data_IF_943297949186
#
_entry.id   IF_943297949186
#
_cell.length_a   1.000
_cell.length_b   1.000
_cell.length_c   1.000
_cell.angle_alpha   90.00
_cell.angle_beta   90.00
_cell.angle_gamma   90.00
#
_symmetry.space_group_name_H-M   'P 1'
#
loop_
_entity.id
_entity.type
_entity.pdbx_description
1 polymer ?
#
# COMPACT_ATOMS: atom_id res chain seq x y z
N UNK A 1 43.58 63.74 11.86
CA UNK A 1 43.22 62.72 12.50
C UNK A 1 41.82 62.56 12.25
N UNK A 2 41.63 61.87 10.95
CA UNK A 2 40.44 61.44 10.46
C UNK A 2 39.10 60.64 11.49
N UNK A 3 38.32 61.14 11.74
CA UNK A 3 37.02 60.49 12.39
C UNK A 3 36.11 60.47 12.01
N UNK A 4 35.88 59.84 10.53
CA UNK A 4 34.68 59.42 9.34
C UNK A 4 34.11 58.30 10.21
N UNK A 5 33.08 58.74 11.32
CA UNK A 5 32.55 58.07 12.05
C UNK A 5 31.43 57.11 11.22
N UNK A 6 31.68 55.76 10.80
CA UNK A 6 31.01 54.84 10.00
C UNK A 6 29.47 55.67 9.86
N UNK A 7 28.93 55.68 8.34
CA UNK A 7 27.44 56.13 8.06
C UNK A 7 27.04 54.82 7.82
N UNK A 8 26.33 53.63 9.01
CA UNK A 8 26.21 52.48 8.85
C UNK A 8 24.63 52.74 8.36
N UNK A 9 24.58 52.72 7.25
CA UNK A 9 23.00 52.86 6.75
C UNK A 9 22.95 50.89 6.97
N UNK A 10 22.24 51.10 7.82
CA UNK A 10 21.06 50.00 8.24
C UNK A 10 19.86 49.99 7.50
N UNK A 11 19.88 49.72 6.38
CA UNK A 11 18.28 49.27 5.62
C UNK A 11 18.00 47.99 6.78
N UNK A 12 17.00 49.13 7.78
CA UNK A 12 16.21 47.75 8.25
C UNK A 12 15.42 47.71 7.16
N UNK A 13 14.63 45.85 7.31
CA UNK A 13 13.38 45.14 6.60
C UNK A 13 11.96 46.41 7.16
N UNK A 14 11.45 46.79 6.40
CA UNK A 14 9.96 47.50 6.57
C UNK A 14 9.11 45.74 7.15
N UNK A 15 8.39 46.78 8.32
CA UNK A 15 7.35 45.67 8.41
C UNK A 15 5.91 45.48 7.41
N UNK A 16 5.63 46.71 6.41
CA UNK A 16 5.39 46.75 5.16
C UNK A 16 5.72 44.97 4.37
N UNK A 17 7.15 45.27 3.75
CA UNK A 17 7.47 44.49 2.93
C UNK A 17 7.15 42.55 4.00
N UNK A 18 7.71 42.59 5.05
CA UNK A 18 7.13 41.76 5.60
C UNK A 18 5.97 41.59 5.77
N UNK A 19 4.94 41.62 5.79
CA UNK A 19 3.72 41.39 5.76
C UNK A 19 3.33 41.41 3.99
N UNK A 20 3.84 41.99 3.18
CA UNK A 20 3.13 41.27 2.01
C UNK A 20 3.72 40.07 1.36
N UNK A 21 5.24 40.10 1.78
CA UNK A 21 5.70 38.37 1.23
C UNK A 21 4.64 37.44 2.39
N UNK A 22 4.06 37.44 3.40
CA UNK A 22 3.15 36.50 4.37
C UNK A 22 2.13 36.52 3.30
N UNK A 23 1.41 37.29 3.20
CA UNK A 23 0.57 37.65 2.57
C UNK A 23 0.59 36.29 1.26
N UNK A 24 1.43 36.55 0.41
CA UNK A 24 1.77 35.94 -1.03
C UNK A 24 2.05 34.38 -0.21
N UNK A 25 2.88 34.23 0.51
CA UNK A 25 3.00 32.68 1.58
C UNK A 25 1.39 32.17 1.44
N UNK A 26 0.88 32.89 1.90
CA UNK A 26 -0.38 32.14 2.53
C UNK A 26 -1.34 32.08 1.49
N UNK A 27 -1.10 32.79 0.43
CA UNK A 27 -2.01 32.68 -1.12
C UNK A 27 -1.43 30.99 -1.76
N UNK A 28 -0.47 31.17 -1.66
CA UNK A 28 0.56 29.69 -2.44
C UNK A 28 0.26 28.76 -1.67
N UNK A 29 0.58 28.82 -0.48
CA UNK A 29 0.16 27.61 0.26
C UNK A 29 -1.14 27.14 0.69
N UNK A 30 -2.57 27.97 0.40
CA UNK A 30 -4.05 28.01 0.38
C UNK A 30 -4.05 26.63 -0.69
N UNK A 31 -3.40 27.24 -2.73
CA UNK A 31 -3.17 26.37 -3.49
C UNK A 31 -2.93 25.50 -3.59
N UNK A 32 -1.42 25.09 -2.93
CA UNK A 32 -0.79 23.68 -3.02
C UNK A 32 -1.30 22.68 -1.90
N UNK A 33 -1.60 23.22 -0.83
CA UNK A 33 -1.66 22.13 0.28
C UNK A 33 -2.59 21.19 -0.33
N UNK A 34 -4.10 21.20 -1.14
CA UNK A 34 -5.01 20.37 -1.32
C UNK A 34 -4.32 19.66 -2.69
N UNK A 35 -3.98 19.76 -3.67
CA UNK A 35 -2.96 19.34 -4.29
C UNK A 35 -2.20 18.33 -4.35
N UNK A 36 -1.33 19.09 -3.20
CA UNK A 36 -0.05 18.06 -2.57
C UNK A 36 -0.95 16.78 -2.03
N UNK A 37 -2.06 17.21 -1.14
CA UNK A 37 -2.37 16.22 -0.44
C UNK A 37 -3.12 14.85 -0.91
N UNK A 38 -3.83 15.09 -2.21
CA UNK A 38 -4.70 14.04 -3.49
C UNK A 38 -2.84 13.48 -3.71
N UNK A 39 -1.85 14.00 -4.03
CA UNK A 39 -0.87 13.15 -4.86
C UNK A 39 0.45 12.06 -3.81
N UNK A 40 -0.23 12.87 -2.51
CA UNK A 40 0.42 11.73 -1.65
C UNK A 40 -0.88 10.43 -1.48
N UNK A 41 -1.74 10.81 -1.16
CA UNK A 41 -2.72 9.56 -1.07
C UNK A 41 -2.92 9.03 -2.43
N UNK A 42 -2.85 9.32 -3.81
CA UNK A 42 -2.56 8.49 -5.18
C UNK A 42 -0.97 7.49 -4.75
N UNK A 43 0.24 8.22 -4.39
CA UNK A 43 0.94 7.75 -3.98
C UNK A 43 1.08 6.19 -2.97
N UNK A 44 0.47 6.57 -1.44
CA UNK A 44 -0.06 5.76 -0.60
C UNK A 44 -1.21 4.74 -1.71
N UNK A 45 -1.77 4.96 -2.43
CA UNK A 45 -2.83 3.86 -2.77
C UNK A 45 -2.30 3.18 -3.78
N UNK A 46 -1.46 3.44 -4.76
CA UNK A 46 0.47 3.07 -5.53
C UNK A 46 0.80 1.59 -5.18
N UNK A 47 1.43 2.46 -3.72
CA UNK A 47 2.40 1.60 -2.50
C UNK A 47 1.67 0.34 -2.37
N UNK A 48 0.37 0.50 -1.76
CA UNK A 48 -0.03 -0.63 -0.98
C UNK A 48 -0.72 -1.37 -2.19
N UNK A 49 -1.46 -1.11 -3.28
CA UNK A 49 -1.08 -2.15 -4.52
C UNK A 49 -0.08 -3.01 -4.72
N UNK A 50 1.23 -1.95 -4.62
CA UNK A 50 2.67 -2.54 -5.12
C UNK A 50 2.71 -3.72 -3.90
N UNK A 51 2.57 -3.61 -2.77
CA UNK A 51 2.60 -4.47 -1.09
C UNK A 51 2.14 -5.55 -1.24
N UNK A 52 0.85 -5.20 -1.77
CA UNK A 52 -0.29 -6.50 -2.19
C UNK A 52 0.02 -7.51 -3.01
N UNK A 53 0.44 -7.19 -4.55
CA UNK A 53 0.93 -7.79 -5.14
C UNK A 53 2.16 -8.99 -4.81
N UNK A 54 3.34 -8.43 -3.64
CA UNK A 54 4.09 -9.23 -3.59
C UNK A 54 3.74 -9.81 -3.38
N UNK A 55 3.15 -9.43 -1.67
CA UNK A 55 2.22 -10.41 -0.90
C UNK A 55 1.40 -11.63 -1.28
N UNK A 56 0.61 -11.74 -2.26
CA UNK A 56 0.37 -12.51 -3.24
C UNK A 56 1.03 -12.99 -4.20
N UNK A 57 2.18 -12.98 -4.49
CA UNK A 57 3.24 -13.82 -5.26
C UNK A 57 3.87 -14.70 -4.00
N UNK A 58 4.05 -14.13 -3.05
CA UNK A 58 5.10 -14.43 -2.04
C UNK A 58 3.67 -15.97 -1.11
N UNK A 59 2.76 -15.40 -0.99
CA UNK A 59 1.19 -16.35 -0.47
C UNK A 59 1.25 -17.41 -1.55
N UNK A 60 1.62 -17.27 -2.92
CA UNK A 60 0.83 -18.24 -3.76
C UNK A 60 1.99 -19.34 -4.06
N UNK A 61 3.44 -19.15 -3.77
CA UNK A 61 4.93 -19.45 -3.78
C UNK A 61 4.55 -20.83 -2.35
N UNK A 62 4.64 -20.02 -1.43
CA UNK A 62 4.21 -21.14 0.04
C UNK A 62 3.26 -21.77 -0.08
N UNK A 63 1.91 -21.71 -0.64
CA UNK A 63 0.50 -21.84 -0.90
C UNK A 63 0.94 -23.81 -1.58
N UNK A 64 1.71 -23.29 -2.93
CA UNK A 64 2.22 -24.07 -3.79
C UNK A 64 3.42 -25.19 -3.09
N UNK A 65 4.13 -25.08 -2.28
CA UNK A 65 4.89 -25.71 -1.54
C UNK A 65 3.85 -26.38 -0.43
N UNK A 66 2.94 -25.89 0.07
CA UNK A 66 2.63 -26.61 1.04
C UNK A 66 1.38 -27.89 0.48
N UNK A 67 0.75 -27.17 -0.31
CA UNK A 67 -0.03 -28.16 -1.41
C UNK A 67 0.45 -29.77 -1.82
N UNK A 68 1.99 -29.67 -1.90
CA UNK A 68 2.79 -31.14 -2.01
C UNK A 68 2.30 -31.85 -1.06
N UNK A 69 1.79 -31.90 0.21
CA UNK A 69 1.43 -32.47 1.49
C UNK A 69 0.21 -32.78 1.31
N UNK A 70 -0.71 -32.27 0.78
CA UNK A 70 -2.44 -32.38 0.93
C UNK A 70 -2.76 -33.49 0.15
N UNK A 71 -3.89 -33.91 0.06
CA UNK A 71 -4.76 -34.77 -0.48
C UNK A 71 -5.55 -34.18 -1.82
N UNK A 72 -5.40 -34.26 -3.06
CA UNK A 72 -5.69 -33.88 -4.08
C UNK A 72 -7.22 -33.20 -4.09
N UNK A 73 -6.99 -31.83 -4.24
CA UNK A 73 -8.58 -31.01 -4.11
C UNK A 73 -8.64 -30.10 -2.32
N UNK A 74 -7.40 -30.73 -2.08
CA UNK A 74 -7.48 -29.81 -0.65
C UNK A 74 -6.57 -28.60 -0.41
N UNK A 75 -7.43 -27.70 -0.63
CA UNK A 75 -6.72 -26.54 -0.46
C UNK A 75 -5.83 -26.40 0.93
N UNK A 76 -4.30 -25.44 0.44
CA UNK A 76 -4.22 -25.06 2.03
C UNK A 76 -4.58 -24.20 2.49
N UNK A 77 -4.64 -23.90 3.71
CA UNK A 77 -5.07 -23.11 4.90
C UNK A 77 -4.29 -21.69 5.08
N UNK A 78 -4.58 -21.13 4.79
CA UNK A 78 -3.48 -19.38 5.00
C UNK A 78 -4.07 -19.07 5.92
N UNK A 79 -3.24 -18.83 7.34
CA UNK A 79 -3.70 -18.12 8.16
C UNK A 79 -2.66 -17.64 9.57
N UNK A 80 -3.20 -17.44 10.76
CA UNK A 80 -2.48 -17.51 12.13
C UNK A 80 -1.83 -18.69 12.40
N UNK A 81 -2.88 -20.16 12.43
CA UNK A 81 -2.11 -21.09 12.95
C UNK A 81 -2.53 -22.40 11.39
N UNK A 82 -2.64 -22.11 10.17
CA UNK A 82 -2.77 -22.44 9.33
C UNK A 82 -1.70 -23.11 8.64
N UNK A 83 -1.43 -23.92 7.27
CA UNK A 83 -0.64 -24.43 6.97
C UNK A 83 0.92 -23.65 6.12
N UNK A 84 -0.20 -22.38 6.04
CA UNK A 84 0.47 -21.28 5.72
C UNK A 84 0.31 -20.27 6.61
N UNK A 85 1.37 -19.61 6.98
CA UNK A 85 1.51 -18.69 8.33
C UNK A 85 1.72 -16.75 7.69
N UNK A 86 0.41 -16.42 8.16
CA UNK A 86 0.95 -14.96 7.85
C UNK A 86 2.19 -14.22 7.85
N UNK A 87 2.60 -14.88 9.03
CA UNK A 87 4.40 -14.67 9.40
C UNK A 87 5.19 -14.99 8.28
N UNK A 88 4.90 -16.11 7.90
CA UNK A 88 6.22 -16.68 6.77
C UNK A 88 6.00 -15.57 4.93
N UNK A 89 4.72 -15.66 5.15
CA UNK A 89 4.33 -14.68 3.58
C UNK A 89 5.05 -13.30 4.17
N UNK A 90 4.50 -12.83 5.12
CA UNK A 90 5.37 -11.59 5.19
C UNK A 90 6.38 -11.20 4.99
N UNK A 91 7.58 -12.61 5.61
CA UNK A 91 8.90 -12.69 5.59
C UNK A 91 9.23 -12.91 4.36
N UNK A 92 8.65 -13.67 3.28
CA UNK A 92 8.73 -13.91 1.84
C UNK A 92 8.47 -12.72 1.64
N UNK A 93 7.39 -11.90 1.38
CA UNK A 93 7.03 -10.88 0.68
C UNK A 93 8.21 -9.70 0.69
N UNK A 94 9.14 -9.16 2.05
CA UNK A 94 9.37 -8.53 2.53
C UNK A 94 8.37 -7.34 3.26
N UNK A 95 7.62 -7.66 3.51
CA UNK A 95 6.55 -6.49 4.15
C UNK A 95 6.70 -6.22 5.39
N UNK A 96 5.85 -5.01 6.21
CA UNK A 96 5.41 -4.32 7.24
C UNK A 96 4.37 -4.28 7.54
N UNK A 97 3.66 -4.59 6.91
CA UNK A 97 1.95 -5.00 6.79
C UNK A 97 0.98 -5.55 7.27
N UNK A 98 -0.13 -5.88 7.45
CA UNK A 98 -1.01 -6.38 7.89
C UNK A 98 -1.49 -7.00 6.51
N UNK A 99 -1.16 -9.12 7.01
CA UNK A 99 -3.02 -10.00 6.43
C UNK A 99 -4.04 -9.54 7.19
N UNK A 100 -5.45 -9.78 6.22
CA UNK A 100 -6.34 -10.08 6.52
C UNK A 100 -6.82 -11.02 6.30
N UNK A 101 -8.10 -11.24 5.42
CA UNK A 101 -8.67 -12.69 4.98
C UNK A 101 -7.46 -12.95 4.06
N UNK A 102 -7.19 -14.05 3.48
CA UNK A 102 -6.33 -14.53 2.91
C UNK A 102 -7.33 -15.95 2.01
N UNK A 103 -7.66 -16.06 1.20
CA UNK A 103 -8.74 -17.47 0.68
C UNK A 103 -8.07 -18.43 -0.92
N UNK A 104 -7.56 -19.79 -0.46
CA UNK A 104 -6.80 -20.30 -1.25
C UNK A 104 -7.96 -21.48 -1.88
N UNK A 105 -7.80 -21.38 -3.25
CA UNK A 105 -8.65 -22.59 -3.88
C UNK A 105 -8.16 -23.06 -4.81
N UNK A 106 -8.39 -24.87 -4.35
CA UNK A 106 -7.92 -25.62 -5.49
C UNK A 106 -9.23 -25.95 -6.46
N UNK A 107 -9.24 -25.95 -7.62
CA UNK A 107 -9.95 -26.45 -8.77
C UNK A 107 -9.17 -27.12 -9.76
N UNK A 108 -10.04 -28.18 -10.09
CA UNK A 108 -9.56 -29.18 -10.83
C UNK A 108 -9.93 -28.77 -12.45
N UNK A 109 -8.41 -28.87 -13.12
CA UNK A 109 -8.80 -28.13 -14.57
C UNK A 109 -7.72 -28.84 -15.64
N UNK A 110 -8.45 -29.70 -16.45
CA UNK A 110 -10.02 -29.42 -16.76
C UNK A 110 -10.48 -30.12 -15.59
N UNK A 111 -11.80 -30.28 -15.55
CA UNK A 111 -12.67 -30.79 -14.89
C UNK A 111 -12.88 -32.23 -15.09
N UNK A 112 -12.58 -32.97 -14.31
CA UNK A 112 -12.50 -34.72 -14.82
C UNK A 112 -11.36 -34.78 -14.78
N UNK A 113 -10.18 -34.36 -14.88
CA UNK A 113 -8.32 -34.81 -15.32
C UNK A 113 -8.09 -35.33 -13.97
N UNK A 114 -7.90 -35.14 -12.87
CA UNK A 114 -7.40 -35.17 -11.46
C UNK A 114 -6.30 -34.47 -11.09
N UNK A 115 -6.51 -33.06 -12.15
CA UNK A 115 -5.61 -32.24 -12.17
C UNK A 115 -5.86 -30.85 -11.46
N UNK A 116 -5.35 -30.26 -10.36
CA UNK A 116 -5.70 -29.36 -9.53
C UNK A 116 -4.99 -28.16 -9.80
N UNK A 117 -5.48 -27.01 -10.30
CA UNK A 117 -4.83 -26.23 -9.99
C UNK A 117 -5.41 -24.94 -8.33
N UNK A 118 -3.96 -24.86 -7.73
CA UNK A 118 -4.26 -24.24 -6.65
C UNK A 118 -3.84 -22.43 -6.42
N UNK A 119 -4.87 -21.72 -6.53
CA UNK A 119 -4.60 -20.45 -6.33
C UNK A 119 -5.07 -19.37 -5.06
N UNK A 120 -4.20 -18.52 -4.75
CA UNK A 120 -4.70 -17.53 -3.68
C UNK A 120 -6.22 -16.73 -4.38
N UNK A 121 -7.47 -17.13 -3.99
CA UNK A 121 -8.95 -16.61 -5.00
C UNK A 121 -8.97 -15.08 -4.27
N UNK A 122 -8.67 -14.77 -2.94
CA UNK A 122 -8.96 -13.50 -2.42
C UNK A 122 -7.79 -13.66 -1.30
N UNK A 123 -7.19 -12.03 -0.92
CA UNK A 123 -6.08 -11.57 -0.09
C UNK A 123 -6.54 -10.07 0.29
N UNK A 124 -6.32 -9.85 1.78
CA UNK A 124 -5.96 -8.66 2.28
C UNK A 124 -4.62 -8.82 2.71
N UNK A 125 -4.40 -6.88 2.73
CA UNK A 125 -3.54 -6.39 2.69
C UNK A 125 -4.01 -4.86 3.56
N UNK A 126 -3.03 -4.74 4.36
CA UNK A 126 -3.60 -3.26 5.33
C UNK A 126 -2.27 -2.75 5.74
N UNK A 127 -2.01 -1.38 5.21
CA UNK A 127 -0.81 -0.59 6.00
C UNK A 127 -1.24 0.46 5.64
N UNK A 128 -1.08 1.50 6.62
CA UNK A 128 -1.23 3.26 6.92
C UNK A 128 -2.28 3.62 6.55
N UNK A 129 -3.66 2.82 7.68
CA UNK A 129 -4.84 3.08 7.49
C UNK A 129 -5.70 2.92 6.32
N UNK A 130 -4.75 2.07 5.08
CA UNK A 130 -5.42 1.91 4.06
C UNK A 130 -5.43 0.33 3.84
N UNK A 131 -6.31 -0.26 3.41
CA UNK A 131 -6.74 -1.67 3.10
C UNK A 131 -6.82 -2.19 1.41
N UNK A 132 -5.87 -3.06 1.02
CA UNK A 132 -5.63 -3.10 -0.59
C UNK A 132 -6.46 -5.09 -0.42
N UNK A 133 -7.62 -4.85 -1.34
CA UNK A 133 -8.00 -6.59 -1.78
C UNK A 133 -7.81 -6.84 -3.06
N UNK A 134 -7.35 -7.85 -3.13
CA UNK A 134 -6.75 -8.47 -4.74
C UNK A 134 -8.45 -10.07 -4.36
N UNK A 135 -8.53 -10.42 -5.59
CA UNK A 135 -9.48 -11.29 -6.02
C UNK A 135 -8.69 -11.85 -7.22
N UNK A 136 -8.50 -12.94 -7.69
CA UNK A 136 -7.93 -13.52 -8.55
C UNK A 136 -8.38 -13.90 -9.96
N UNK A 137 -9.96 -13.56 -9.78
CA UNK A 137 -11.42 -13.67 -10.58
C UNK A 137 -12.11 -13.25 -10.46
N UNK A 138 -11.67 -11.56 -10.28
CA UNK A 138 -13.01 -10.32 -10.08
C UNK A 138 -14.22 -10.41 -10.74
N UNK A 139 -15.27 -10.24 -10.44
CA UNK A 139 -16.53 -10.22 -10.94
C UNK A 139 -16.60 -9.18 -12.41
N UNK A 140 -17.98 -9.21 -13.11
CA UNK A 140 -17.23 -8.26 -14.49
C UNK A 140 -17.68 -6.74 -13.33
N UNK A 141 -16.79 -5.78 -14.38
CA UNK A 141 -16.94 -4.24 -13.61
C UNK A 141 -16.05 -4.30 -12.25
N UNK A 142 -15.55 -5.31 -11.74
CA UNK A 142 -14.57 -5.38 -10.83
C UNK A 142 -13.73 -5.08 -10.77
N UNK A 143 -12.62 -4.25 -9.97
CA UNK A 143 -11.27 -4.15 -10.30
C UNK A 143 -10.36 -5.43 -9.39
N UNK A 144 -9.51 -5.95 -10.03
CA UNK A 144 -8.37 -7.03 -9.15
C UNK A 144 -7.90 -6.41 -8.00
N UNK A 145 -6.86 -5.32 -7.79
CA UNK A 145 -7.23 -4.53 -6.38
C UNK A 145 -8.02 -3.60 -6.27
N UNK A 146 -8.45 -3.88 -5.32
CA UNK A 146 -9.32 -2.14 -4.47
C UNK A 146 -8.63 -1.45 -3.18
N UNK A 147 -8.70 -0.53 -3.34
CA UNK A 147 -8.07 0.32 -2.46
C UNK A 147 -9.35 1.24 -1.46
N UNK A 148 -9.67 0.29 -0.30
CA UNK A 148 -9.86 1.46 1.05
C UNK A 148 -9.27 2.05 2.03
N UNK A 149 -9.71 2.91 3.03
CA UNK A 149 -9.28 3.65 3.66
C UNK A 149 -9.97 2.87 4.64
N UNK A 150 -9.55 2.25 5.83
CA UNK A 150 -9.75 1.69 6.75
C UNK A 150 -10.27 2.58 7.91
N UNK A 151 -11.51 2.88 8.45
CA UNK A 151 -11.69 3.61 9.35
C UNK A 151 -12.02 3.06 10.80
N UNK A 152 -11.18 3.32 11.37
CA UNK A 152 -10.47 2.96 13.07
C UNK A 152 -11.92 2.51 14.08
#
# INVERSE_FOLDING_TARGET
>A
MLNKLRKNNKKGFTLVELIVVLVILAILAALLIPALTGYIDKARNQQIIAETRQTVMAAQTLVDEAYASKDLGTAPIVGATGDVTFSDIKALAEVDGTLGDVTVTATETPAGSGIYQVVISKLEYSKNGKKCTYKAAPASGEEKYTVATVTP
#
